data_IF_201668150426
#
_entry.id   IF_201668150426
#
_cell.length_a   1.000
_cell.length_b   1.000
_cell.length_c   1.000
_cell.angle_alpha   90.00
_cell.angle_beta   90.00
_cell.angle_gamma   90.00
#
_symmetry.space_group_name_H-M   'P 1'
#
loop_
_entity.id
_entity.type
_entity.pdbx_description
1 polymer ?
#
# COMPACT_ATOMS: atom_id res chain seq x y z
N UNK A 1 23.14 -31.67 7.63
CA UNK A 1 22.43 -31.73 8.55
C UNK A 1 21.73 -30.46 9.04
N UNK A 2 20.61 -30.35 9.54
CA UNK A 2 19.46 -29.69 9.98
C UNK A 2 20.36 -28.58 10.88
N UNK A 3 21.11 -28.58 11.69
CA UNK A 3 21.69 -28.10 12.42
C UNK A 3 22.51 -26.86 11.73
N UNK A 4 23.28 -27.32 10.64
CA UNK A 4 24.03 -26.64 9.88
C UNK A 4 23.53 -25.72 9.21
N UNK A 5 22.20 -26.29 8.80
CA UNK A 5 21.68 -24.92 7.54
C UNK A 5 20.80 -24.10 8.49
N UNK A 6 20.58 -24.37 10.00
CA UNK A 6 19.86 -23.45 10.76
C UNK A 6 20.98 -22.61 11.44
N UNK A 7 22.07 -22.84 11.43
CA UNK A 7 23.62 -22.09 11.40
C UNK A 7 23.70 -20.87 10.09
N UNK A 8 23.55 -21.80 9.40
CA UNK A 8 24.28 -20.90 7.91
C UNK A 8 22.73 -19.84 7.95
N UNK A 9 22.02 -20.09 7.87
CA UNK A 9 20.39 -19.03 7.74
C UNK A 9 20.46 -18.27 8.53
N UNK A 10 20.67 -18.56 9.99
CA UNK A 10 20.82 -17.73 10.94
C UNK A 10 22.14 -16.12 10.51
N UNK A 11 23.90 -16.54 10.22
CA UNK A 11 24.49 -16.34 9.53
C UNK A 11 23.73 -15.34 8.89
N UNK A 12 23.20 -15.75 7.54
CA UNK A 12 22.89 -15.17 6.42
C UNK A 12 21.93 -13.99 6.52
N UNK A 13 21.14 -14.33 7.88
CA UNK A 13 20.16 -13.64 8.16
C UNK A 13 19.83 -12.21 8.81
N UNK A 14 21.68 -12.56 9.43
CA UNK A 14 22.31 -11.58 10.69
C UNK A 14 21.19 -11.53 12.22
N UNK A 15 21.11 -12.69 12.37
CA UNK A 15 20.49 -12.75 13.66
C UNK A 15 21.16 -12.76 14.99
N UNK A 16 20.18 -11.72 15.82
CA UNK A 16 20.85 -11.56 17.16
C UNK A 16 20.05 -11.54 18.06
N UNK A 17 20.36 -11.70 19.07
CA UNK A 17 19.37 -11.80 20.63
C UNK A 17 18.73 -10.42 20.97
N UNK A 18 17.56 -10.61 21.30
CA UNK A 18 16.80 -9.54 21.19
C UNK A 18 15.77 -9.23 22.80
N UNK A 19 16.74 -9.94 23.57
CA UNK A 19 16.18 -10.56 24.74
C UNK A 19 15.42 -9.17 25.29
N UNK A 20 14.10 -9.18 25.87
CA UNK A 20 13.14 -8.10 26.22
C UNK A 20 13.82 -7.68 27.26
N UNK A 21 14.54 -8.69 28.25
CA UNK A 21 15.10 -8.21 29.85
C UNK A 21 15.90 -7.62 29.90
N UNK A 22 16.78 -7.38 28.85
CA UNK A 22 18.56 -7.28 28.67
C UNK A 22 18.96 -6.34 27.03
N UNK A 23 18.73 -4.83 27.49
CA UNK A 23 18.75 -3.73 26.96
C UNK A 23 20.18 -3.54 26.36
N UNK A 24 21.10 -4.23 27.06
CA UNK A 24 22.60 -4.43 26.53
C UNK A 24 22.56 -5.48 25.29
N UNK A 25 21.96 -6.20 25.06
CA UNK A 25 22.09 -6.98 23.35
C UNK A 25 22.00 -5.74 22.33
N UNK A 26 20.84 -5.44 22.37
CA UNK A 26 20.46 -4.59 21.54
C UNK A 26 21.58 -3.52 21.40
N UNK A 27 22.20 -3.21 22.31
CA UNK A 27 22.81 -1.90 22.31
C UNK A 27 24.49 -2.69 21.74
N UNK A 28 24.84 -3.33 22.06
CA UNK A 28 25.90 -4.34 21.48
C UNK A 28 25.57 -4.57 20.12
N UNK A 29 24.44 -5.41 19.37
CA UNK A 29 24.36 -4.87 17.96
C UNK A 29 24.01 -4.08 17.63
N UNK A 30 23.70 -2.85 17.57
CA UNK A 30 23.79 -1.48 16.67
C UNK A 30 25.01 -0.49 17.28
N UNK A 31 25.76 -0.83 18.54
CA UNK A 31 27.29 -0.42 18.48
C UNK A 31 28.38 -1.32 17.12
N UNK A 32 28.44 -2.22 16.87
CA UNK A 32 28.56 -3.30 15.73
C UNK A 32 28.18 -2.65 14.76
N UNK A 33 26.74 -2.64 14.37
CA UNK A 33 26.63 -2.06 13.30
C UNK A 33 27.33 -0.64 12.68
N UNK A 34 26.78 0.51 13.83
CA UNK A 34 27.65 1.65 13.75
C UNK A 34 28.90 1.79 13.42
N UNK A 35 29.75 0.69 14.25
CA UNK A 35 31.18 0.46 13.94
C UNK A 35 31.64 0.20 12.57
N UNK A 36 30.67 -0.25 12.11
CA UNK A 36 30.49 -1.20 10.02
C UNK A 36 30.01 -0.23 9.83
N UNK A 37 30.07 1.46 9.93
CA UNK A 37 29.54 2.77 9.15
C UNK A 37 28.22 2.36 8.45
N UNK A 38 27.13 1.41 9.25
CA UNK A 38 25.38 1.69 8.83
C UNK A 38 24.75 2.73 9.91
N UNK A 39 23.75 3.43 9.50
CA UNK A 39 23.14 4.35 9.96
C UNK A 39 21.66 3.19 10.45
N UNK A 40 21.75 2.80 11.43
CA UNK A 40 20.63 1.23 12.03
C UNK A 40 19.30 1.60 12.64
N UNK A 41 18.24 1.66 12.57
CA UNK A 41 17.18 1.74 13.62
C UNK A 41 16.38 0.60 13.88
N UNK A 42 16.15 0.07 15.22
CA UNK A 42 15.16 -0.64 15.33
C UNK A 42 13.65 -0.84 15.05
N UNK A 43 13.32 -2.03 14.36
CA UNK A 43 11.85 -2.21 14.23
C UNK A 43 11.16 -2.77 15.04
N UNK A 44 9.81 -2.29 16.10
CA UNK A 44 9.44 -2.47 16.73
C UNK A 44 8.14 -2.68 16.73
N UNK A 45 7.41 -3.70 17.18
CA UNK A 45 6.40 -4.12 17.08
C UNK A 45 4.69 -3.55 17.77
N UNK A 46 3.86 -3.66 17.63
CA UNK A 46 2.53 -3.00 18.90
C UNK A 46 2.78 -3.07 20.24
N UNK A 47 3.54 -4.23 20.31
CA UNK A 47 3.55 -4.47 21.52
C UNK A 47 4.77 -4.15 22.37
N UNK A 48 5.66 -3.79 21.92
CA UNK A 48 6.95 -2.62 22.38
C UNK A 48 8.02 -3.40 22.01
N UNK A 49 8.33 -4.69 21.35
CA UNK A 49 9.07 -5.56 21.19
C UNK A 49 9.98 -5.78 19.71
N UNK A 50 11.35 -5.72 19.96
CA UNK A 50 12.24 -5.56 18.71
C UNK A 50 12.36 -6.60 17.54
N UNK A 51 11.69 -6.70 16.74
CA UNK A 51 11.62 -7.58 15.32
C UNK A 51 12.59 -7.98 14.59
N UNK A 52 13.40 -6.72 14.43
CA UNK A 52 14.36 -6.42 13.52
C UNK A 52 15.35 -5.14 13.63
N UNK A 53 16.53 -5.16 13.01
CA UNK A 53 17.17 -3.78 12.67
C UNK A 53 17.33 -3.67 11.52
N UNK A 54 16.82 -2.70 11.17
CA UNK A 54 17.32 -1.93 9.95
C UNK A 54 18.24 -0.72 9.96
N UNK A 55 19.19 -1.26 8.80
CA UNK A 55 20.52 -0.89 8.75
C UNK A 55 20.83 -0.34 7.27
N UNK A 56 21.18 1.10 6.78
CA UNK A 56 21.57 2.01 5.99
C UNK A 56 23.00 2.17 5.77
N UNK A 57 23.80 1.71 5.05
CA UNK A 57 24.97 2.94 4.33
C UNK A 57 25.40 2.77 3.06
N UNK A 58 25.58 4.60 3.19
CA UNK A 58 26.13 5.34 1.94
C UNK A 58 27.29 4.44 0.96
N UNK A 59 27.26 3.82 0.02
CA UNK A 59 28.09 3.48 -1.33
C UNK A 59 28.29 4.69 -2.21
N UNK A 60 30.04 4.97 -1.83
CA UNK A 60 30.10 6.29 -3.23
C UNK A 60 30.14 6.23 -4.44
N UNK A 61 29.07 5.43 -5.08
CA UNK A 61 28.28 5.03 -6.39
C UNK A 61 26.65 5.18 -6.06
N UNK A 62 26.27 6.39 -5.72
CA UNK A 62 24.32 6.42 -5.28
C UNK A 62 23.64 5.30 -4.50
N UNK A 63 24.25 4.16 -4.51
CA UNK A 63 23.79 2.73 -4.21
C UNK A 63 23.79 3.22 -2.62
N UNK A 64 22.36 2.81 -1.93
CA UNK A 64 22.53 2.47 -0.37
C UNK A 64 22.73 1.63 0.05
N UNK A 65 23.47 0.79 0.49
CA UNK A 65 23.26 -0.63 0.90
C UNK A 65 22.29 -0.95 1.98
N UNK A 66 21.10 -1.71 2.07
CA UNK A 66 20.31 -2.10 3.25
C UNK A 66 20.94 -3.36 3.68
N UNK A 67 21.08 -3.45 4.95
CA UNK A 67 21.26 -4.58 5.97
C UNK A 67 19.84 -4.73 6.75
N UNK A 68 19.50 -5.81 7.21
CA UNK A 68 18.60 -6.36 7.86
C UNK A 68 18.55 -7.26 8.95
N UNK A 69 19.22 -7.22 10.33
CA UNK A 69 19.43 -7.99 10.82
C UNK A 69 17.96 -8.59 11.73
N UNK A 70 18.25 -9.92 11.72
CA UNK A 70 16.61 -10.51 12.20
C UNK A 70 16.60 -11.08 13.78
N UNK A 71 15.28 -10.35 14.40
CA UNK A 71 15.26 -10.59 15.77
C UNK A 71 15.60 -12.77 15.84
N UNK A 72 16.09 -13.03 16.61
CA UNK A 72 16.13 -14.07 17.41
C UNK A 72 14.70 -15.14 17.57
N UNK A 73 14.38 -14.40 18.48
CA UNK A 73 12.59 -14.77 18.72
C UNK A 73 11.88 -15.36 17.68
N UNK A 74 12.07 -13.67 16.27
CA UNK A 74 11.36 -13.92 14.91
C UNK A 74 11.72 -15.37 14.46
N UNK A 75 13.03 -15.46 14.48
CA UNK A 75 13.19 -16.47 13.73
C UNK A 75 13.18 -17.66 14.30
N UNK A 76 13.60 -17.94 15.33
CA UNK A 76 12.76 -19.04 16.45
C UNK A 76 11.23 -19.27 16.05
N UNK A 77 10.40 -18.23 16.01
CA UNK A 77 9.27 -18.38 15.37
C UNK A 77 8.70 -19.01 14.14
N UNK A 78 9.62 -18.34 13.01
CA UNK A 78 9.82 -18.71 11.58
C UNK A 78 10.28 -20.34 11.65
N UNK A 79 11.11 -20.79 12.34
CA UNK A 79 11.45 -21.89 12.45
C UNK A 79 10.64 -23.02 13.00
N UNK A 80 9.63 -22.56 13.69
CA UNK A 80 8.20 -23.66 14.64
C UNK A 80 7.48 -23.49 13.80
N UNK A 81 7.10 -22.02 12.70
CA UNK A 81 5.68 -22.56 11.63
C UNK A 81 6.74 -22.91 10.62
N UNK A 82 7.60 -23.47 10.46
CA UNK A 82 8.01 -24.58 9.15
C UNK A 82 7.59 -25.97 10.04
N UNK A 83 6.75 -26.93 9.06
CA UNK A 83 6.67 -28.11 9.53
C UNK A 83 7.32 -29.29 8.91
N UNK A 84 8.65 -28.58 7.87
CA UNK A 84 9.11 -29.66 6.83
C UNK A 84 10.14 -30.45 8.05
N UNK A 85 10.60 -30.99 7.68
CA UNK A 85 11.64 -32.19 8.33
C UNK A 85 13.28 -31.27 8.49
N UNK A 86 13.55 -30.20 7.27
CA UNK A 86 14.58 -29.76 6.88
C UNK A 86 14.42 -28.19 6.85
N UNK A 87 13.62 -27.79 7.16
CA UNK A 87 12.87 -25.83 6.94
C UNK A 87 13.24 -25.66 5.64
N UNK A 88 12.42 -26.36 5.14
CA UNK A 88 12.70 -25.72 3.47
C UNK A 88 11.92 -24.06 3.17
N UNK A 89 10.75 -24.18 4.09
CA UNK A 89 10.55 -22.61 3.93
C UNK A 89 11.16 -21.64 4.64
N UNK A 90 11.68 -21.74 5.64
CA UNK A 90 12.37 -21.41 6.56
C UNK A 90 13.16 -19.92 5.76
N UNK A 91 13.82 -19.96 5.18
CA UNK A 91 14.69 -19.25 4.28
C UNK A 91 14.00 -18.63 3.27
N UNK A 92 12.37 -18.89 3.07
CA UNK A 92 11.57 -18.43 1.88
C UNK A 92 10.98 -17.10 2.89
N UNK A 93 10.64 -17.70 4.14
CA UNK A 93 9.78 -16.81 5.23
C UNK A 93 10.59 -15.26 5.79
N UNK A 94 12.45 -15.70 5.76
CA UNK A 94 13.21 -14.76 6.08
C UNK A 94 13.57 -13.88 5.21
N UNK A 95 13.07 -14.36 3.83
CA UNK A 95 13.37 -13.74 2.48
C UNK A 95 12.21 -12.64 2.55
N UNK A 96 10.95 -12.99 2.89
CA UNK A 96 9.70 -12.43 3.07
C UNK A 96 9.68 -11.16 4.35
N UNK A 97 10.24 -11.76 5.03
CA UNK A 97 10.47 -10.44 6.29
C UNK A 97 11.25 -9.71 5.84
N UNK A 98 12.75 -10.12 5.38
CA UNK A 98 13.80 -8.90 5.34
C UNK A 98 13.20 -8.22 3.59
N UNK A 99 12.51 -8.18 2.88
CA UNK A 99 12.07 -7.57 2.07
C UNK A 99 11.25 -6.57 2.25
N UNK A 100 10.23 -7.27 3.17
CA UNK A 100 8.99 -5.99 3.91
C UNK A 100 9.74 -4.52 4.89
N UNK A 101 10.97 -5.22 5.01
CA UNK A 101 11.92 -4.23 6.07
C UNK A 101 12.40 -3.86 5.40
N UNK A 102 13.00 -4.01 4.26
CA UNK A 102 14.28 -2.91 3.68
C UNK A 102 13.16 -2.06 2.88
N UNK A 103 11.93 -2.33 2.20
CA UNK A 103 11.47 -1.49 0.88
C UNK A 103 11.44 0.09 2.34
N UNK A 104 11.40 0.31 3.48
CA UNK A 104 11.77 1.71 4.07
C UNK A 104 10.36 2.27 3.89
N UNK A 105 9.30 1.63 3.43
CA UNK A 105 8.08 2.58 3.65
C UNK A 105 7.35 1.99 4.93
N UNK A 106 6.95 3.11 4.85
CA UNK A 106 5.43 2.65 6.84
C UNK A 106 4.74 1.86 6.72
N UNK A 107 4.11 1.80 5.48
CA UNK A 107 3.30 0.59 5.04
C UNK A 107 3.84 -0.55 4.73
N UNK A 108 5.22 -1.00 4.51
CA UNK A 108 5.66 -2.40 4.27
C UNK A 108 6.71 -2.51 5.75
N UNK A 109 6.44 -1.77 6.84
CA UNK A 109 6.99 -2.05 8.40
C UNK A 109 5.52 -2.29 8.83
N UNK A 110 4.11 -2.10 8.64
CA UNK A 110 3.61 -2.14 8.97
C UNK A 110 3.19 -4.10 8.35
N UNK A 111 3.21 -4.19 7.66
CA UNK A 111 3.19 -5.23 6.69
C UNK A 111 3.90 -6.44 7.39
N UNK A 112 5.69 -6.14 7.76
CA UNK A 112 6.13 -6.81 8.49
C UNK A 112 5.84 -7.25 9.91
N UNK A 113 5.63 -6.23 10.64
CA UNK A 113 4.64 -6.54 12.08
C UNK A 113 3.26 -6.99 12.45
N UNK A 114 2.62 -7.32 10.83
CA UNK A 114 1.46 -7.95 10.88
C UNK A 114 2.35 -9.31 10.57
N UNK A 115 2.61 -9.60 9.52
CA UNK A 115 3.74 -11.14 9.30
C UNK A 115 3.64 -11.92 10.88
N UNK A 116 4.15 -10.89 11.45
CA UNK A 116 5.03 -11.67 12.57
C UNK A 116 3.88 -11.89 13.94
N UNK A 117 2.73 -10.83 14.05
CA UNK A 117 2.12 -10.63 15.11
C UNK A 117 0.62 -11.76 14.70
N UNK A 118 0.58 -11.68 13.46
CA UNK A 118 -0.71 -12.55 12.97
C UNK A 118 -0.63 -13.61 12.00
N UNK A 119 0.23 -13.75 11.36
CA UNK A 119 0.62 -14.58 10.29
C UNK A 119 1.03 -16.00 10.42
N UNK A 120 2.21 -15.64 11.46
CA UNK A 120 3.16 -16.78 11.70
C UNK A 120 3.14 -16.95 12.80
N UNK A 121 1.85 -16.73 13.90
CA UNK A 121 1.43 -17.76 14.64
C UNK A 121 0.16 -19.14 13.95
N UNK A 122 -0.22 -18.38 12.98
CA UNK A 122 -0.64 -19.64 11.98
C UNK A 122 -0.40 -20.41 11.09
N UNK A 123 1.18 -19.74 10.43
CA UNK A 123 1.63 -20.37 9.51
C UNK A 123 2.07 -21.94 9.67
N UNK A 124 2.37 -22.63 10.63
CA UNK A 124 2.60 -24.16 10.80
C UNK A 124 1.17 -25.08 10.11
N UNK A 125 0.04 -24.26 10.59
CA UNK A 125 -1.00 -25.20 10.23
C UNK A 125 -1.34 -25.18 8.76
N UNK A 126 -0.91 -23.98 8.14
CA UNK A 126 -1.50 -23.81 6.40
C UNK A 126 0.00 -23.95 5.43
N UNK A 127 1.30 -23.81 5.99
CA UNK A 127 2.27 -24.39 5.57
C UNK A 127 2.06 -26.27 5.37
N UNK A 128 1.55 -26.95 6.84
CA UNK A 128 1.03 -28.04 6.80
C UNK A 128 -0.21 -28.44 5.80
N UNK A 129 -0.72 -28.01 5.67
CA UNK A 129 -1.52 -27.56 4.38
C UNK A 129 -1.21 -27.32 3.35
N UNK A 130 -0.55 -26.65 2.62
CA UNK A 130 0.18 -26.54 1.40
C UNK A 130 1.37 -27.64 0.90
N UNK A 131 1.95 -28.30 2.13
CA UNK A 131 3.18 -29.85 2.07
C UNK A 131 2.04 -30.77 1.17
N UNK A 132 0.98 -31.15 2.00
CA UNK A 132 0.05 -32.26 2.09
C UNK A 132 -1.00 -31.76 0.35
N UNK A 133 -1.33 -30.56 0.08
CA UNK A 133 -1.96 -30.47 -1.02
C UNK A 133 -1.48 -29.84 -2.19
N UNK A 134 0.25 -29.01 -1.92
CA UNK A 134 0.62 -28.80 -3.31
C UNK A 134 0.30 -29.36 -4.51
N UNK A 135 0.69 -30.99 -4.50
CA UNK A 135 0.81 -31.71 -5.78
C UNK A 135 -0.46 -32.33 -6.07
N UNK A 136 -1.40 -31.96 -5.24
CA UNK A 136 -2.79 -32.32 -6.09
C UNK A 136 -3.33 -31.73 -7.19
N UNK A 137 -4.24 -32.56 -7.92
CA UNK A 137 -4.74 -32.39 -9.09
C UNK A 137 -5.91 -30.90 -8.54
N UNK A 138 -6.75 -30.80 -7.96
CA UNK A 138 -7.51 -30.27 -7.36
C UNK A 138 -7.07 -28.60 -6.93
N UNK A 139 -5.93 -28.59 -5.96
CA UNK A 139 -5.13 -27.62 -5.85
C UNK A 139 -4.59 -26.86 -7.12
N UNK A 140 -4.05 -27.77 -7.67
CA UNK A 140 -4.02 -26.61 -8.66
C UNK A 140 -4.88 -25.97 -9.83
N UNK A 141 -6.12 -26.77 -10.23
CA UNK A 141 -7.13 -25.81 -10.84
C UNK A 141 -7.79 -24.71 -9.66
N UNK A 142 -8.41 -25.10 -8.48
CA UNK A 142 -8.56 -23.65 -7.74
C UNK A 142 -7.89 -23.06 -7.33
N UNK A 143 -6.00 -23.00 -7.68
CA UNK A 143 -5.53 -21.84 -7.17
C UNK A 143 -5.41 -20.74 -8.84
N UNK A 144 -5.92 -21.34 -10.10
CA UNK A 144 -5.77 -20.98 -11.22
C UNK A 144 -7.58 -19.81 -11.61
N UNK A 145 -8.24 -20.44 -10.46
CA UNK A 145 -9.10 -19.35 -10.39
C UNK A 145 -9.69 -18.37 -9.45
N UNK A 146 -8.48 -18.28 -8.71
CA UNK A 146 -8.03 -17.19 -7.47
C UNK A 146 -7.18 -16.08 -8.25
N UNK A 147 -8.31 -14.66 -8.06
CA UNK A 147 -7.64 -13.46 -8.23
C UNK A 147 -6.30 -13.20 -7.21
N UNK A 148 -6.30 -13.69 -6.07
CA UNK A 148 -5.37 -13.47 -4.92
C UNK A 148 -4.12 -14.36 -5.39
N UNK A 149 -4.09 -14.89 -6.40
CA UNK A 149 -3.13 -16.30 -6.97
C UNK A 149 -2.59 -15.35 -8.41
N UNK A 150 -3.43 -14.56 -8.61
CA UNK A 150 -2.95 -14.09 -10.28
C UNK A 150 -1.35 -13.87 -10.25
N UNK A 151 -0.99 -14.12 -11.06
CA UNK A 151 0.81 -14.39 -11.50
C UNK A 151 1.77 -15.48 -10.61
N UNK A 152 0.89 -16.01 -9.92
CA UNK A 152 1.93 -17.35 -9.74
C UNK A 152 1.64 -18.41 -10.83
N UNK A 153 2.17 -18.77 -11.35
CA UNK A 153 2.28 -20.00 -12.85
C UNK A 153 2.70 -21.06 -12.41
N UNK A 154 3.68 -21.57 -11.60
CA UNK A 154 3.77 -23.13 -10.48
C UNK A 154 3.26 -22.61 -9.19
N UNK A 155 1.78 -23.19 -8.65
CA UNK A 155 1.51 -22.79 -7.73
C UNK A 155 1.96 -24.00 -6.42
N UNK A 156 2.94 -25.00 -6.84
CA UNK A 156 3.57 -26.03 -5.94
C UNK A 156 4.83 -24.80 -5.77
N UNK A 157 5.90 -24.12 -6.27
CA UNK A 157 6.53 -23.17 -5.88
C UNK A 157 6.11 -22.32 -5.34
N UNK A 158 6.68 -22.31 -3.33
CA UNK A 158 6.32 -21.22 -2.49
C UNK A 158 6.94 -20.08 -2.95
N UNK A 159 8.37 -20.11 -3.61
CA UNK A 159 8.76 -18.59 -3.95
C UNK A 159 8.04 -17.92 -5.09
N UNK A 160 6.88 -18.32 -5.62
CA UNK A 160 6.50 -17.40 -6.44
C UNK A 160 5.44 -16.57 -5.44
N UNK A 161 4.55 -16.90 -4.15
CA UNK A 161 4.29 -16.39 -3.22
C UNK A 161 4.62 -15.23 -2.51
N UNK A 162 3.82 -13.71 -2.99
CA UNK A 162 4.64 -13.05 -2.15
C UNK A 162 4.35 -12.46 -0.68
N UNK A 163 3.16 -12.56 0.16
CA UNK A 163 3.04 -13.23 1.45
C UNK A 163 2.77 -14.22 1.63
N UNK A 164 2.47 -14.38 3.10
CA UNK A 164 2.03 -15.85 4.04
C UNK A 164 0.49 -15.66 3.52
N UNK A 165 -0.06 -14.49 3.92
CA UNK A 165 -1.46 -14.64 3.48
C UNK A 165 -2.00 -14.78 1.96
N UNK A 166 -0.82 -14.72 0.78
CA UNK A 166 -1.36 -15.22 -0.10
C UNK A 166 -1.37 -17.12 -0.64
N UNK A 167 -0.19 -16.98 0.56
CA UNK A 167 0.03 -18.28 0.50
C UNK A 167 -1.33 -19.38 1.52
N UNK A 168 -1.69 -18.77 2.67
CA UNK A 168 -2.92 -19.17 3.14
C UNK A 168 -4.39 -19.10 2.40
N UNK A 169 -4.60 -18.62 1.56
CA UNK A 169 -5.78 -18.16 0.82
C UNK A 169 -5.78 -19.19 -0.12
N UNK A 170 -4.92 -19.72 -0.66
CA UNK A 170 -4.40 -20.90 -1.49
C UNK A 170 -4.80 -22.24 -1.25
N UNK A 171 -4.55 -22.59 0.77
CA UNK A 171 -4.88 -23.73 1.12
C UNK A 171 -6.24 -23.71 2.08
N UNK A 172 -6.44 -22.23 2.18
CA UNK A 172 -7.83 -22.16 2.70
C UNK A 172 -9.22 -23.19 2.50
N UNK A 173 -9.29 -23.26 1.05
CA UNK A 173 -10.17 -24.49 0.52
C UNK A 173 -9.88 -25.66 0.78
N UNK A 174 -8.92 -26.26 1.56
CA UNK A 174 -9.32 -27.61 1.80
C UNK A 174 -8.97 -27.12 3.43
N UNK A 175 -9.44 -26.68 4.58
CA UNK A 175 -9.84 -26.34 5.77
C UNK A 175 -11.51 -27.50 5.78
N UNK A 176 -11.71 -27.76 6.06
CA UNK A 176 -13.24 -29.01 5.92
C UNK A 176 -13.67 -27.16 6.85
N UNK A 177 -15.18 -26.86 6.43
CA UNK A 177 -15.70 -25.99 6.38
C UNK A 177 -17.09 -26.03 6.25
N UNK A 178 -18.22 -26.86 7.03
CA UNK A 178 -19.71 -26.66 6.57
C UNK A 178 -20.15 -25.17 5.75
N UNK A 179 -20.56 -25.47 4.38
CA UNK A 179 -20.72 -23.74 3.50
C UNK A 179 -21.68 -24.05 4.80
N UNK A 180 -22.36 -22.62 4.81
CA UNK A 180 -23.55 -21.71 5.46
C UNK A 180 -24.50 -21.99 3.80
N UNK A 181 -26.06 -21.75 4.55
CA UNK A 181 -26.94 -21.56 3.81
C UNK A 181 -26.85 -20.95 2.87
N UNK A 182 -26.61 -19.41 3.07
CA UNK A 182 -26.18 -18.43 2.13
C UNK A 182 -25.13 -18.53 0.89
N UNK A 183 -24.00 -18.96 1.60
CA UNK A 183 -22.99 -19.39 0.79
C UNK A 183 -23.49 -20.81 -0.52
N UNK A 184 -24.29 -21.43 0.02
CA UNK A 184 -24.90 -22.47 -1.10
C UNK A 184 -25.48 -21.75 -1.91
N UNK A 185 -26.61 -20.92 -1.42
CA UNK A 185 -27.36 -20.24 -2.03
C UNK A 185 -26.24 -19.00 -3.48
N UNK A 186 -25.15 -18.10 -2.45
CA UNK A 186 -24.56 -17.30 -3.62
C UNK A 186 -23.51 -17.89 -4.43
N UNK A 187 -23.13 -19.56 -4.67
CA UNK A 187 -23.00 -20.29 -5.47
C UNK A 187 -23.64 -20.80 -6.42
N UNK A 188 -24.70 -21.05 -5.67
CA UNK A 188 -25.55 -21.71 -6.84
C UNK A 188 -25.96 -20.12 -7.89
N UNK A 189 -25.92 -18.79 -7.74
CA UNK A 189 -26.17 -17.59 -8.45
C UNK A 189 -25.11 -17.45 -9.39
N UNK A 190 -24.12 -17.88 -8.55
CA UNK A 190 -22.82 -17.34 -9.18
C UNK A 190 -22.63 -18.50 -10.50
N UNK A 191 -22.64 -19.77 -10.51
CA UNK A 191 -22.74 -21.28 -11.04
C UNK A 191 -24.19 -21.34 -12.43
N UNK A 192 -25.24 -19.98 -12.25
CA UNK A 192 -25.93 -19.47 -13.53
C UNK A 192 -25.75 -18.34 -13.83
N UNK A 193 -24.50 -17.79 -13.99
CA UNK A 193 -24.13 -16.63 -14.24
C UNK A 193 -24.72 -15.36 -13.70
N UNK A 194 -25.60 -15.14 -12.27
CA UNK A 194 -26.12 -14.43 -12.04
C UNK A 194 -25.23 -13.47 -10.91
N UNK A 195 -24.41 -13.77 -10.76
CA UNK A 195 -23.74 -13.38 -9.86
C UNK A 195 -21.95 -13.39 -9.89
N UNK A 196 -21.37 -12.43 -9.27
CA UNK A 196 -19.43 -13.26 -9.56
C UNK A 196 -19.15 -13.02 -8.29
N UNK A 197 -18.03 -13.96 -7.65
CA UNK A 197 -17.09 -13.87 -6.72
C UNK A 197 -15.76 -13.84 -7.18
N UNK A 198 -15.73 -12.18 -7.69
CA UNK A 198 -13.60 -12.28 -8.09
C UNK A 198 -12.93 -12.37 -6.95
N UNK A 199 -13.25 -12.04 -5.54
CA UNK A 199 -12.24 -12.21 -4.73
C UNK A 199 -12.68 -12.78 -3.22
N UNK A 200 -12.28 -13.96 -3.15
CA UNK A 200 -12.81 -14.96 -1.83
C UNK A 200 -11.36 -15.44 -0.78
N UNK A 201 -10.98 -15.06 -0.06
CA UNK A 201 -9.65 -14.60 0.96
C UNK A 201 -10.04 -15.64 2.28
N UNK A 202 -9.04 -15.58 3.44
CA UNK A 202 -9.93 -16.06 4.33
C UNK A 202 -10.73 -14.92 5.62
N UNK A 203 -10.44 -13.76 5.08
CA UNK A 203 -11.28 -12.78 5.87
C UNK A 203 -12.47 -12.25 5.19
N UNK A 204 -12.31 -11.88 3.73
CA UNK A 204 -13.30 -11.67 3.38
C UNK A 204 -13.86 -12.48 2.02
N UNK A 205 -15.14 -12.25 1.39
CA UNK A 205 -15.42 -12.68 0.10
C UNK A 205 -16.37 -11.49 -0.53
N UNK A 206 -16.02 -10.77 -1.76
CA UNK A 206 -16.33 -10.02 -2.78
C UNK A 206 -17.44 -10.27 -3.52
N UNK A 207 -18.85 -10.36 -3.60
CA UNK A 207 -19.79 -10.20 -3.92
C UNK A 207 -20.07 -9.34 -5.34
N UNK A 208 -20.53 -10.21 -6.38
CA UNK A 208 -21.12 -8.84 -7.43
C UNK A 208 -22.29 -9.26 -8.25
N UNK A 209 -23.64 -9.02 -7.29
CA UNK A 209 -25.15 -9.55 -7.88
C UNK A 209 -25.39 -9.30 -9.30
N UNK A 210 -25.61 -10.15 -10.45
CA UNK A 210 -26.29 -9.36 -12.10
C UNK A 210 -27.33 -9.64 -11.94
N UNK A 211 -28.28 -9.73 -10.97
CA UNK A 211 -29.96 -9.86 -11.29
C UNK A 211 -30.15 -9.59 -9.85
N UNK A 212 -31.57 -8.82 -9.93
CA UNK A 212 -32.20 -8.42 -8.49
C UNK A 212 -32.21 -10.29 -7.64
N UNK A 213 -32.58 -10.96 -8.33
CA UNK A 213 -32.66 -12.08 -7.18
C UNK A 213 -31.38 -12.58 -6.98
N UNK A 214 -30.16 -12.22 -7.33
CA UNK A 214 -29.26 -12.28 -6.63
C UNK A 214 -28.43 -11.47 -5.94
N UNK A 215 -29.37 -10.08 -5.63
CA UNK A 215 -29.02 -9.23 -4.63
C UNK A 215 -29.53 -9.36 -3.56
N UNK A 216 -31.15 -9.81 -3.53
CA UNK A 216 -31.80 -9.96 -2.49
C UNK A 216 -31.02 -11.13 -0.78
N UNK A 217 -30.15 -11.79 -1.48
CA UNK A 217 -30.00 -12.55 -1.01
C UNK A 217 -29.60 -11.80 0.93
N UNK A 218 -29.18 -10.21 0.16
CA UNK A 218 -28.47 -9.68 1.68
C UNK A 218 -29.30 -8.62 2.07
N UNK A 219 -31.00 -8.89 1.75
CA UNK A 219 -31.89 -7.97 2.23
C UNK A 219 -31.86 -7.57 3.06
N UNK A 220 -32.10 -8.57 4.30
CA UNK A 220 -31.80 -8.20 5.56
C UNK A 220 -30.97 -7.52 6.50
N UNK A 221 -29.82 -7.34 5.38
CA UNK A 221 -28.49 -6.97 6.38
C UNK A 221 -28.20 -5.24 5.43
N UNK A 222 -28.53 -5.74 4.15
CA UNK A 222 -27.99 -4.56 3.01
C UNK A 222 -29.61 -3.50 3.31
N UNK A 223 -30.34 -4.06 3.57
CA UNK A 223 -31.63 -3.24 2.88
C UNK A 223 -31.72 -1.82 2.45
N UNK A 224 -31.11 -1.08 2.58
CA UNK A 224 -31.31 0.48 2.05
C UNK A 224 -30.18 0.69 1.06
N UNK A 225 -29.82 -0.65 -0.01
CA UNK A 225 -29.43 -0.45 -1.31
C UNK A 225 -29.73 -1.92 -1.96
N UNK A 226 -29.73 -2.67 -1.25
CA UNK A 226 -30.15 -4.25 -1.88
C UNK A 226 -31.48 -4.25 -1.94
N UNK A 227 -31.54 -4.43 -3.10
CA UNK A 227 -33.64 -4.65 -3.98
C UNK A 227 -34.10 -5.32 -3.64
N UNK A 228 -35.52 -4.79 -2.38
CA UNK A 228 -36.31 -5.82 -2.19
C UNK A 228 -37.24 -6.12 -3.59
N UNK A 229 -37.80 -7.25 -3.50
CA UNK A 229 -38.57 -8.04 -4.31
C UNK A 229 -39.56 -6.88 -4.74
N UNK A 230 -39.66 -6.42 -6.05
CA UNK A 230 -40.83 -5.22 -6.48
C UNK A 230 -39.90 -3.89 -6.38
N UNK A 231 -38.83 -3.80 -5.66
CA UNK A 231 -38.55 -2.55 -5.75
C UNK A 231 -37.36 -2.17 -7.05
N UNK A 232 -37.22 -1.05 -7.77
CA UNK A 232 -36.41 -0.71 -8.85
C UNK A 232 -35.04 -0.49 -8.44
N UNK A 233 -35.06 -0.49 -7.54
CA UNK A 233 -32.99 -0.16 -6.38
C UNK A 233 -31.83 -0.71 -6.82
N UNK A 234 -32.14 -2.17 -7.43
CA UNK A 234 -31.07 -3.02 -7.98
C UNK A 234 -30.70 -2.23 -9.86
N UNK A 235 -32.08 -2.05 -10.09
CA UNK A 235 -31.92 -1.72 -11.69
C UNK A 235 -31.72 -0.32 -11.84
N UNK A 236 -31.95 0.54 -11.09
CA UNK A 236 -31.81 1.91 -10.49
C UNK A 236 -29.76 2.20 -10.83
N UNK A 237 -29.47 1.82 -9.91
CA UNK A 237 -27.69 1.22 -9.49
C UNK A 237 -27.39 0.36 -10.76
N UNK A 238 -27.44 -0.69 -11.45
CA UNK A 238 -26.89 -1.38 -12.23
C UNK A 238 -27.34 -0.57 -13.48
N UNK A 239 -28.40 -0.57 -14.22
CA UNK A 239 -28.93 -0.39 -15.23
C UNK A 239 -29.17 1.01 -15.75
N UNK A 240 -29.22 2.03 -14.43
CA UNK A 240 -29.66 3.24 -14.52
C UNK A 240 -28.19 4.27 -14.60
N UNK A 241 -27.27 3.35 -14.36
CA UNK A 241 -25.83 4.25 -14.21
C UNK A 241 -24.42 3.00 -15.08
N UNK A 242 -24.01 3.74 -15.51
CA UNK A 242 -23.03 3.40 -16.68
C UNK A 242 -21.13 4.06 -15.87
N UNK A 243 -20.75 2.52 -16.15
CA UNK A 243 -19.21 2.96 -15.75
C UNK A 243 -18.39 3.55 -17.61
N UNK A 244 -17.46 4.00 -16.64
CA UNK A 244 -16.50 5.33 -18.14
C UNK A 244 -16.57 4.40 -19.11
N UNK A 245 -16.38 2.89 -19.48
CA UNK A 245 -16.35 2.39 -20.47
C UNK A 245 -17.60 1.98 -21.22
N UNK A 246 -18.91 2.74 -20.65
CA UNK A 246 -19.97 2.33 -21.38
C UNK A 246 -20.62 1.36 -20.68
N UNK A 247 -19.97 -0.27 -19.94
CA UNK A 247 -20.96 -0.86 -19.42
C UNK A 247 -21.74 -0.50 -18.25
N UNK A 248 -22.78 -1.06 -17.78
CA UNK A 248 -23.53 -1.18 -16.69
C UNK A 248 -22.44 -1.08 -15.28
N UNK A 249 -22.90 -0.12 -14.42
CA UNK A 249 -22.45 -0.16 -12.85
C UNK A 249 -22.41 -1.37 -12.30
N UNK A 250 -21.25 -1.86 -11.43
CA UNK A 250 -21.38 -3.23 -10.61
C UNK A 250 -21.81 -2.01 -9.38
N UNK A 251 -22.70 -3.26 -8.45
CA UNK A 251 -22.94 -3.28 -6.93
C UNK A 251 -21.74 -4.10 -6.63
N UNK A 252 -20.89 -3.63 -5.37
CA UNK A 252 -20.34 -4.70 -4.90
C UNK A 252 -20.50 -4.91 -3.66
N UNK A 253 -20.62 -6.25 -2.74
CA UNK A 253 -20.91 -6.43 -2.17
C UNK A 253 -19.68 -7.00 -0.91
N UNK A 254 -19.24 -6.96 0.10
CA UNK A 254 -17.80 -7.07 1.13
C UNK A 254 -18.55 -8.03 1.98
N UNK A 255 -18.05 -8.98 2.37
CA UNK A 255 -18.74 -9.74 3.39
C UNK A 255 -17.83 -10.09 4.32
N UNK A 256 -17.32 -9.69 5.36
CA UNK A 256 -16.45 -10.67 6.32
C UNK A 256 -16.87 -11.83 6.56
N UNK A 257 -15.73 -13.11 6.35
CA UNK A 257 -16.17 -14.36 5.91
C UNK A 257 -17.01 -15.13 7.83
N UNK A 258 -16.66 -14.14 8.81
CA UNK A 258 -17.21 -14.54 10.27
C UNK A 258 -18.64 -14.47 10.43
N UNK A 259 -19.16 -13.54 8.73
CA UNK A 259 -20.52 -13.63 8.63
C UNK A 259 -21.18 -14.95 8.48
N UNK A 260 -20.19 -15.88 7.90
CA UNK A 260 -21.15 -17.07 7.35
C UNK A 260 -20.95 -17.94 8.30
N UNK A 261 -20.42 -17.82 9.20
CA UNK A 261 -20.37 -18.82 10.94
C UNK A 261 -20.98 -17.66 11.72
N UNK A 262 -21.81 -16.81 11.66
CA UNK A 262 -23.01 -16.24 12.81
C UNK A 262 -22.72 -15.51 13.39
N UNK A 263 -20.66 -15.16 13.18
CA UNK A 263 -20.11 -14.40 14.52
C UNK A 263 -19.90 -13.06 14.37
N UNK A 264 -20.15 -12.86 12.95
CA UNK A 264 -20.06 -11.29 12.54
C UNK A 264 -21.62 -10.71 11.64
N UNK A 265 -21.78 -9.51 11.62
CA UNK A 265 -22.74 -9.06 10.70
C UNK A 265 -21.73 -7.67 10.01
N UNK A 266 -20.98 -8.19 9.59
CA UNK A 266 -19.89 -7.01 8.92
C UNK A 266 -20.05 -7.38 7.21
N UNK A 267 -21.18 -6.40 6.89
CA UNK A 267 -20.93 -6.53 4.85
C UNK A 267 -20.93 -4.81 5.12
N UNK A 268 -19.76 -4.70 3.87
CA UNK A 268 -20.14 -3.58 2.98
C UNK A 268 -20.60 -3.54 1.91
N UNK A 269 -21.36 -2.68 1.14
CA UNK A 269 -21.79 -2.35 0.16
C UNK A 269 -20.74 -1.01 -0.67
N UNK A 270 -20.38 -1.28 -1.87
CA UNK A 270 -19.59 -0.13 -2.25
C UNK A 270 -20.79 0.25 -3.60
N UNK A 271 -21.18 1.33 -4.69
CA UNK A 271 -21.46 1.96 -5.83
C UNK A 271 -21.07 2.87 -6.24
N UNK A 272 -19.92 2.46 -6.66
CA UNK A 272 -18.72 4.08 -7.30
C UNK A 272 -19.72 5.04 -7.61
N UNK A 273 -20.43 4.72 -8.93
CA UNK A 273 -21.71 5.67 -9.63
C UNK A 273 -22.58 6.85 -8.92
N UNK A 274 -23.04 6.59 -7.59
CA UNK A 274 -23.91 7.00 -6.63
C UNK A 274 -23.02 7.57 -5.68
N UNK A 275 -21.64 7.49 -5.58
CA UNK A 275 -21.12 8.04 -4.60
C UNK A 275 -21.12 7.15 -2.79
N UNK A 276 -21.70 5.81 -3.04
CA UNK A 276 -22.67 5.47 -2.27
C UNK A 276 -21.27 4.09 -1.21
N UNK A 277 -20.76 4.43 -0.25
CA UNK A 277 -20.31 3.12 0.67
C UNK A 277 -20.80 3.48 1.83
N UNK A 278 -21.23 2.35 2.47
CA UNK A 278 -21.96 2.24 3.83
C UNK A 278 -21.59 0.25 4.50
N UNK A 279 -21.34 0.47 5.76
CA UNK A 279 -21.75 -0.71 6.46
C UNK A 279 -23.25 -1.23 6.47
N UNK A 280 -22.98 -2.63 7.08
CA UNK A 280 -24.72 -2.72 7.52
C UNK A 280 -25.37 -1.70 9.01
N UNK A 281 -24.72 -0.91 9.35
CA UNK A 281 -25.38 -0.06 10.29
C UNK A 281 -25.64 1.02 9.45
N UNK A 282 -25.86 1.50 8.17
CA UNK A 282 -25.96 2.13 7.22
C UNK A 282 -25.11 3.61 7.65
N UNK A 283 -23.79 3.66 8.52
CA UNK A 283 -23.04 5.15 8.87
C UNK A 283 -22.84 5.26 7.43
N UNK A 284 -22.55 6.72 7.22
CA UNK A 284 -22.13 7.46 5.99
C UNK A 284 -20.43 7.29 6.11
N UNK A 285 -20.18 7.24 7.45
CA UNK A 285 -18.53 7.67 7.77
C UNK A 285 -18.31 6.14 8.17
N UNK A 286 -17.99 5.71 6.90
CA UNK A 286 -17.31 4.07 7.06
C UNK A 286 -15.89 4.08 6.06
N UNK A 287 -14.83 4.09 7.51
CA UNK A 287 -13.64 3.76 6.73
C UNK A 287 -13.49 2.45 6.26
N UNK A 288 -13.71 2.06 4.70
CA UNK A 288 -13.31 0.46 3.86
C UNK A 288 -12.15 0.41 3.74
N UNK A 289 -10.88 2.01 3.88
CA UNK A 289 -9.61 1.53 3.68
C UNK A 289 -8.99 0.34 5.10
N UNK A 290 -9.79 0.91 6.67
CA UNK A 290 -8.98 0.48 7.94
C UNK A 290 -9.83 -0.95 7.88
N UNK A 291 -11.25 -0.62 7.48
CA UNK A 291 -12.50 -2.13 8.18
C UNK A 291 -11.97 -3.34 6.54
N UNK A 292 -11.20 -3.05 5.65
CA UNK A 292 -11.25 -4.08 4.62
C UNK A 292 -9.98 -4.13 3.71
N UNK A 293 -9.79 -2.84 3.00
CA UNK A 293 -8.35 -2.67 2.43
C UNK A 293 -7.54 -2.91 2.93
N UNK A 294 -7.09 -2.44 3.84
CA UNK A 294 -5.87 -2.77 4.56
C UNK A 294 -5.60 -4.43 5.53
N UNK A 295 -6.95 -4.92 5.15
CA UNK A 295 -6.72 -6.22 5.94
C UNK A 295 -7.06 -7.06 4.89
N UNK A 296 -7.34 -7.03 3.63
CA UNK A 296 -7.48 -8.46 2.36
C UNK A 296 -6.24 -7.38 1.64
N UNK A 297 -5.22 -8.15 1.32
CA UNK A 297 -4.58 -8.03 0.02
C UNK A 297 -5.31 -8.64 -1.55
N UNK A 298 -6.20 -9.52 -1.53
CA UNK A 298 -7.61 -9.82 -2.41
C UNK A 298 -8.08 -8.99 -3.06
N UNK A 299 -9.13 -8.36 -1.76
CA UNK A 299 -9.71 -6.62 -2.00
C UNK A 299 -9.08 -6.05 -2.43
N UNK A 300 -8.17 -5.61 -2.10
CA UNK A 300 -7.21 -4.46 -1.99
C UNK A 300 -6.83 -4.10 -3.59
N UNK A 301 -5.69 -5.04 -4.09
CA UNK A 301 -5.71 -5.54 -5.73
C UNK A 301 -6.90 -5.43 -6.37
N UNK A 302 -8.10 -6.15 -5.93
CA UNK A 302 -9.51 -5.98 -7.14
C UNK A 302 -9.61 -5.04 -7.04
N UNK A 303 -10.05 -3.94 -6.02
CA UNK A 303 -10.39 -2.31 -6.10
C UNK A 303 -9.16 -1.36 -6.77
N UNK A 304 -8.15 -1.99 -6.37
CA UNK A 304 -7.24 -0.78 -7.28
C UNK A 304 -7.08 -1.41 -8.73
N UNK A 305 -7.08 -2.64 -9.54
CA UNK A 305 -7.50 -2.60 -10.84
C UNK A 305 -8.25 -1.88 -11.32
N UNK A 306 -9.80 -2.15 -10.67
CA UNK A 306 -11.06 -1.62 -11.06
C UNK A 306 -11.34 -0.15 -11.12
N UNK A 307 -10.72 -0.02 -10.20
CA UNK A 307 -10.62 2.08 -9.75
C UNK A 307 -9.41 2.20 -10.86
N UNK A 308 -8.14 2.02 -11.18
CA UNK A 308 -7.74 2.38 -12.22
C UNK A 308 -7.74 2.29 -13.51
N UNK A 309 -8.77 1.03 -13.55
CA UNK A 309 -9.31 1.17 -14.83
C UNK A 309 -10.94 2.18 -15.12
N UNK A 310 -11.40 2.18 -14.06
CA UNK A 310 -12.68 3.24 -14.58
C UNK A 310 -12.00 4.78 -14.53
N UNK A 311 -10.47 4.93 -13.65
CA UNK A 311 -9.96 6.05 -13.68
C UNK A 311 -9.34 6.76 -14.95
N UNK A 312 -8.89 5.92 -15.82
CA UNK A 312 -8.45 5.74 -17.34
C UNK A 312 -9.29 5.99 -18.13
N UNK A 313 -10.41 5.20 -17.93
CA UNK A 313 -11.55 5.59 -19.02
C UNK A 313 -12.69 6.56 -18.61
N UNK A 314 -12.30 7.55 -17.72
CA UNK A 314 -12.91 9.12 -17.45
C UNK A 314 -12.88 9.60 -17.90
N UNK A 315 -13.72 10.39 -19.00
CA UNK A 315 -13.49 11.41 -20.68
C UNK A 315 -13.17 12.73 -19.58
N UNK A 316 -13.90 12.92 -18.60
CA UNK A 316 -14.26 14.48 -17.98
C UNK A 316 -12.71 14.87 -17.46
N UNK A 317 -11.13 14.42 -17.92
CA UNK A 317 -9.67 14.74 -17.47
C UNK A 317 -9.94 14.38 -15.82
N UNK A 318 -8.70 14.88 -14.95
CA UNK A 318 -8.46 14.19 -13.74
C UNK A 318 -9.32 15.16 -12.42
N UNK A 319 -9.76 16.16 -12.85
CA UNK A 319 -10.06 16.87 -11.73
C UNK A 319 -11.29 16.62 -11.22
N UNK A 320 -12.18 16.19 -12.53
CA UNK A 320 -13.74 15.51 -12.11
C UNK A 320 -13.60 13.38 -12.22
N UNK A 321 -12.68 13.56 -11.90
CA UNK A 321 -12.37 11.81 -11.78
C UNK A 321 -12.78 11.17 -10.16
N UNK A 322 -14.04 11.08 -10.12
CA UNK A 322 -14.76 10.88 -8.92
C UNK A 322 -13.85 9.08 -8.54
N UNK A 323 -13.41 8.50 -10.03
CA UNK A 323 -12.58 6.95 -9.02
C UNK A 323 -10.95 7.32 -8.56
N UNK A 324 -10.47 8.65 -8.58
CA UNK A 324 -9.39 9.33 -8.47
C UNK A 324 -9.54 9.31 -6.61
N UNK A 325 -10.99 9.74 -6.10
CA UNK A 325 -11.11 9.97 -5.29
C UNK A 325 -11.45 8.77 -4.07
N UNK A 326 -11.70 7.71 -4.92
CA UNK A 326 -11.68 6.52 -4.79
C UNK A 326 -11.09 5.80 -4.38
N UNK A 327 -9.65 5.90 -5.19
CA UNK A 327 -8.01 5.62 -5.02
C UNK A 327 -7.94 6.07 -4.05
N UNK A 328 -7.32 7.69 -3.62
CA UNK A 328 -7.37 7.98 -2.55
C UNK A 328 -7.81 7.35 -1.13
N UNK A 329 -9.18 7.11 -1.39
CA UNK A 329 -9.89 6.70 -0.03
C UNK A 329 -9.12 5.60 0.35
N UNK A 330 -8.87 4.77 -0.33
CA UNK A 330 -8.97 3.16 -0.17
C UNK A 330 -7.07 3.00 -0.38
N UNK A 331 -6.59 4.15 0.13
CA UNK A 331 -4.54 4.36 0.14
C UNK A 331 -3.88 4.43 -1.30
N UNK A 332 -4.60 4.64 -2.25
CA UNK A 332 -3.60 4.56 -3.51
C UNK A 332 -3.38 5.83 -3.97
N UNK A 333 -3.25 6.86 -2.97
CA UNK A 333 -3.51 8.04 -3.46
C UNK A 333 -2.08 8.56 -4.66
N UNK A 334 -0.85 7.76 -4.28
CA UNK A 334 0.26 7.78 -5.19
C UNK A 334 0.04 7.42 -6.71
N UNK A 335 -0.69 6.25 -6.60
CA UNK A 335 -1.16 6.01 -8.00
C UNK A 335 -1.78 6.82 -9.05
N UNK A 336 -2.36 8.15 -8.90
CA UNK A 336 -2.65 8.93 -9.43
C UNK A 336 -1.58 9.65 -10.65
N UNK A 337 -0.40 9.06 -10.07
CA UNK A 337 0.58 9.20 -11.22
C UNK A 337 0.82 8.68 -12.16
N UNK A 338 0.41 7.38 -11.94
CA UNK A 338 0.45 6.09 -13.14
C UNK A 338 -0.62 6.47 -14.15
N UNK A 339 -1.39 7.22 -13.73
CA UNK A 339 -2.59 7.72 -15.05
C UNK A 339 -2.09 8.75 -16.00
N UNK A 340 -0.98 9.53 -15.64
CA UNK A 340 -0.60 10.42 -16.35
C UNK A 340 0.47 10.27 -17.44
N UNK A 341 0.18 10.55 -18.86
CA UNK A 341 1.63 10.31 -19.96
C UNK A 341 2.44 10.87 -19.05
N UNK A 342 3.46 10.37 -19.66
CA UNK A 342 5.27 10.51 -19.36
C UNK A 342 5.44 11.79 -20.44
N UNK A 343 4.95 12.29 -21.27
CA UNK A 343 4.78 13.84 -21.80
C UNK A 343 4.06 14.92 -21.64
N UNK A 344 3.34 14.65 -20.59
CA UNK A 344 2.53 15.67 -19.39
C UNK A 344 3.25 16.68 -19.48
N UNK A 345 2.97 17.83 -19.80
CA UNK A 345 3.96 18.97 -19.22
C UNK A 345 3.56 19.68 -17.97
N UNK A 346 2.09 19.83 -17.63
CA UNK A 346 1.72 20.64 -16.34
C UNK A 346 1.14 19.80 -15.88
N UNK A 347 1.68 19.02 -14.58
CA UNK A 347 0.25 18.43 -13.12
C UNK A 347 -0.13 18.92 -12.89
N UNK A 348 -1.51 19.12 -12.23
CA UNK A 348 -2.26 19.81 -11.29
C UNK A 348 -3.18 19.12 -10.26
N UNK A 349 -2.70 19.32 -9.20
CA UNK A 349 -3.81 18.60 -8.10
C UNK A 349 -3.90 19.54 -7.09
N UNK A 350 -5.34 19.59 -6.75
CA UNK A 350 -5.65 20.53 -6.01
C UNK A 350 -6.86 19.92 -5.13
N UNK A 351 -6.73 20.22 -3.57
CA UNK A 351 -7.73 19.64 -3.26
C UNK A 351 -7.91 18.42 -2.65
N UNK A 352 -6.89 17.17 -3.77
CA UNK A 352 -7.16 15.96 -3.04
C UNK A 352 -5.74 15.98 -2.56
N UNK A 353 -6.07 14.48 -1.59
CA UNK A 353 -5.32 14.18 -0.64
C UNK A 353 -3.96 13.47 -0.98
N UNK A 354 -2.81 13.85 -1.35
CA UNK A 354 -1.92 13.33 -1.93
C UNK A 354 -0.74 13.64 -0.86
N UNK A 355 -0.36 12.55 0.27
CA UNK A 355 0.43 12.48 1.06
C UNK A 355 2.21 12.59 0.91
N UNK A 356 2.45 11.94 0.22
CA UNK A 356 3.40 12.01 -0.30
C UNK A 356 3.52 11.83 -2.30
N UNK A 357 4.59 12.66 -2.63
CA UNK A 357 5.11 12.26 -3.80
C UNK A 357 5.49 11.42 -4.52
N UNK A 358 5.06 10.38 -5.39
CA UNK A 358 5.36 8.87 -5.83
C UNK A 358 7.20 9.45 -6.60
N UNK A 359 7.60 8.33 -6.78
CA UNK A 359 8.74 8.74 -8.30
C UNK A 359 8.09 9.41 -8.92
N UNK A 360 8.32 10.26 -9.89
CA UNK A 360 7.71 11.07 -10.81
C UNK A 360 9.12 11.07 -11.63
N UNK A 361 10.08 10.40 -11.87
CA UNK A 361 11.43 10.50 -12.63
C UNK A 361 10.78 10.34 -13.98
N UNK A 362 9.42 9.76 -14.68
CA UNK A 362 9.38 9.56 -16.06
C UNK A 362 8.98 10.65 -16.78
N UNK A 363 8.82 11.78 -15.97
CA UNK A 363 7.88 13.13 -16.68
C UNK A 363 8.91 14.05 -16.98
N UNK A 364 9.90 13.63 -18.28
CA UNK A 364 11.05 14.21 -18.77
C UNK A 364 10.63 15.82 -19.10
N UNK A 365 9.30 15.82 -19.41
CA UNK A 365 9.03 17.18 -20.25
C UNK A 365 8.22 18.11 -19.26
N UNK A 366 8.01 17.58 -18.21
CA UNK A 366 6.78 18.36 -17.14
C UNK A 366 8.18 19.97 -17.01
N UNK A 367 7.38 20.82 -17.27
CA UNK A 367 7.67 22.06 -17.06
C UNK A 367 6.77 22.82 -15.77
N UNK A 368 5.55 22.50 -15.35
CA UNK A 368 4.77 22.65 -14.36
C UNK A 368 3.98 21.67 -14.10
N UNK A 369 4.88 21.68 -12.00
CA UNK A 369 3.97 21.13 -11.09
C UNK A 369 3.46 21.91 -10.21
N UNK A 370 2.19 21.47 -9.74
CA UNK A 370 1.26 22.44 -9.34
C UNK A 370 0.61 21.27 -7.89
N UNK A 371 0.60 21.55 -7.15
CA UNK A 371 -0.08 20.50 -5.65
C UNK A 371 -0.13 21.35 -4.98
N UNK A 372 -1.84 21.66 -4.68
CA UNK A 372 -2.08 22.29 -3.82
C UNK A 372 -3.07 22.22 -2.62
N UNK A 373 -2.80 22.35 -1.67
CA UNK A 373 -4.18 21.75 -0.17
C UNK A 373 -4.01 20.04 -0.55
N UNK A 374 -2.85 19.75 -0.85
CA UNK A 374 -3.32 18.19 -0.64
C UNK A 374 -2.62 17.60 0.79
N UNK A 375 -2.62 18.17 1.51
CA UNK A 375 -1.94 17.35 3.21
C UNK A 375 -0.57 16.72 2.55
N UNK A 376 -0.06 17.31 1.58
CA UNK A 376 1.46 16.25 1.26
C UNK A 376 2.55 16.78 2.36
N UNK A 377 2.83 15.40 3.06
CA UNK A 377 3.70 15.68 4.19
C UNK A 377 5.58 15.78 3.42
N UNK A 378 5.70 14.56 2.30
CA UNK A 378 7.33 14.59 1.90
C UNK A 378 7.25 14.18 0.37
N UNK A 379 8.25 14.54 -0.16
CA UNK A 379 8.45 14.70 -1.55
C UNK A 379 9.63 14.08 -1.74
N UNK A 380 9.31 13.03 -2.82
CA UNK A 380 10.20 11.98 -3.29
C UNK A 380 11.78 12.66 -3.79
N UNK A 381 12.69 12.32 -3.68
CA UNK A 381 13.98 13.07 -4.32
C UNK A 381 14.04 12.98 -5.91
N UNK A 382 13.38 11.77 -6.42
CA UNK A 382 13.27 12.10 -7.45
C UNK A 382 12.56 13.68 -8.44
N UNK A 383 12.05 14.52 -7.82
CA UNK A 383 11.76 15.69 -7.96
C UNK A 383 13.17 16.64 -8.43
N UNK A 384 14.10 16.04 -8.48
CA UNK A 384 15.43 16.62 -8.78
C UNK A 384 16.01 16.23 -10.28
N UNK A 385 15.19 15.07 -10.75
CA UNK A 385 15.28 14.64 -12.02
C UNK A 385 14.78 15.24 -13.14
N UNK A 386 13.70 16.35 -13.02
CA UNK A 386 12.77 16.91 -13.98
C UNK A 386 13.22 18.44 -14.16
N UNK A 387 14.27 18.12 -14.95
CA UNK A 387 15.17 18.92 -15.79
C UNK A 387 14.62 19.83 -16.29
N UNK A 388 13.65 19.97 -16.61
CA UNK A 388 12.56 21.04 -17.14
C UNK A 388 12.00 21.59 -16.70
N UNK A 389 11.70 21.44 -15.32
CA UNK A 389 10.92 22.19 -14.32
C UNK A 389 10.85 23.90 -14.09
N UNK A 390 10.42 24.98 -14.76
CA UNK A 390 10.22 25.34 -14.30
C UNK A 390 9.16 26.22 -12.78
N UNK A 391 8.17 25.44 -12.86
CA UNK A 391 7.26 26.20 -12.01
C UNK A 391 6.82 25.28 -10.79
N UNK A 392 7.96 25.15 -9.82
CA UNK A 392 6.62 24.34 -8.55
C UNK A 392 6.32 24.90 -7.66
N UNK A 393 4.54 24.33 -7.20
CA UNK A 393 3.80 25.22 -6.74
C UNK A 393 3.65 23.99 -5.60
N UNK A 394 3.43 24.47 -4.35
CA UNK A 394 3.22 23.51 -3.34
C UNK A 394 2.61 23.83 -1.92
N UNK A 395 2.02 24.94 -2.32
CA UNK A 395 0.90 25.59 -1.48
C UNK A 395 -0.01 25.12 -0.53
N UNK A 396 0.47 25.59 0.81
CA UNK A 396 -0.75 24.88 1.64
C UNK A 396 -1.16 23.51 2.34
N UNK A 397 0.50 23.36 1.94
CA UNK A 397 0.54 21.60 2.40
C UNK A 397 1.26 21.31 3.86
N UNK A 398 1.84 20.28 3.69
CA UNK A 398 1.98 19.86 5.78
C UNK A 398 3.73 19.05 5.48
N UNK A 399 4.57 19.89 4.53
CA UNK A 399 5.75 19.51 3.89
C UNK A 399 6.31 19.93 4.85
N UNK A 400 7.68 19.27 5.56
CA UNK A 400 8.92 19.09 7.29
C UNK A 400 10.33 19.51 6.50
N UNK A 401 10.07 19.05 5.37
CA UNK A 401 11.61 18.68 5.01
C UNK A 401 11.57 18.73 3.44
N UNK A 402 12.20 19.96 2.68
CA UNK A 402 12.72 19.37 1.79
C UNK A 402 13.75 18.48 1.06
N UNK A 403 13.91 17.30 -0.40
CA UNK A 403 14.95 16.71 -0.56
C UNK A 403 16.05 17.80 -1.06
N UNK A 404 16.95 17.30 -0.56
CA UNK A 404 18.62 18.49 -1.11
C UNK A 404 18.18 17.99 -2.85
N UNK A 405 17.45 17.26 -3.25
CA UNK A 405 18.12 16.92 -5.08
C UNK A 405 17.32 18.13 -5.59
N UNK A 406 16.32 19.07 -4.86
CA UNK A 406 15.52 20.04 -4.79
C UNK A 406 17.00 21.06 -5.93
N UNK A 407 18.21 21.24 -5.34
CA UNK A 407 19.09 21.82 -6.04
C UNK A 407 19.39 21.79 -7.04
N UNK A 408 19.21 20.18 -7.96
CA UNK A 408 19.00 19.76 -9.27
C UNK A 408 17.95 20.69 -9.99
N UNK A 409 17.59 21.38 -9.94
CA UNK A 409 15.64 21.95 -10.62
C UNK A 409 16.33 23.42 -11.15
N UNK A 410 17.72 23.05 -11.87
CA UNK A 410 18.30 24.42 -13.14
C UNK A 410 17.30 25.16 -13.79
N UNK A 411 16.54 24.70 -13.95
CA UNK A 411 15.60 25.45 -14.57
C UNK A 411 14.22 26.35 -14.04
N UNK A 412 14.30 25.64 -12.65
CA UNK A 412 13.41 26.38 -11.79
C UNK A 412 13.03 27.85 -11.67
N UNK A 413 12.04 28.31 -12.22
CA UNK A 413 11.75 30.30 -12.26
C UNK A 413 10.88 30.55 -11.03
N UNK A 414 10.08 29.69 -10.70
CA UNK A 414 9.08 29.84 -9.68
C UNK A 414 9.33 28.75 -8.39
N UNK A 415 8.69 28.81 -7.24
CA UNK A 415 8.96 28.00 -6.14
C UNK A 415 7.92 28.21 -5.22
N UNK A 416 7.02 28.24 -4.56
CA UNK A 416 6.30 28.07 -3.92
C UNK A 416 5.63 27.31 -2.89
N UNK A 417 6.30 27.82 -2.01
CA UNK A 417 6.17 26.71 -0.52
C UNK A 417 5.26 27.05 0.69
N UNK A 418 4.41 28.46 0.33
CA UNK A 418 3.76 29.06 1.37
C UNK A 418 2.53 27.83 1.94
N UNK A 419 2.32 28.06 3.44
CA UNK A 419 1.62 27.42 4.32
C UNK A 419 2.46 25.81 4.26
N UNK A 420 3.74 25.89 4.84
CA UNK A 420 4.26 24.65 4.86
C UNK A 420 4.69 24.73 5.85
N UNK A 421 5.01 23.79 7.08
CA UNK A 421 5.84 24.19 8.44
C UNK A 421 6.93 22.87 8.32
N UNK A 422 8.15 24.01 7.40
CA UNK A 422 9.38 23.91 6.79
C UNK A 422 10.07 23.63 8.31
N UNK A 423 10.53 22.64 8.51
CA UNK A 423 11.36 22.60 9.64
C UNK A 423 13.19 23.04 9.26
N UNK A 424 13.71 22.44 8.08
CA UNK A 424 15.15 22.81 7.78
C UNK A 424 15.01 23.28 6.10
N UNK A 425 16.26 23.78 5.93
CA UNK A 425 16.06 24.18 4.13
C UNK A 425 17.45 23.86 4.21
N UNK A 426 17.48 22.81 2.93
CA UNK A 426 18.45 22.24 2.38
C UNK A 426 19.74 23.68 1.91
N UNK A 427 20.67 22.94 1.90
CA UNK A 427 22.22 24.24 1.92
C UNK A 427 21.52 23.84 0.22
N UNK A 428 21.96 22.85 -0.79
CA UNK A 428 21.71 22.70 -1.69
C UNK A 428 20.48 23.57 -2.40
N UNK A 429 19.65 24.48 -2.31
CA UNK A 429 19.13 25.40 -2.53
C UNK A 429 19.51 26.68 -3.49
N UNK A 430 20.81 26.40 -2.70
CA UNK A 430 21.72 27.83 -3.63
C UNK A 430 22.04 27.69 -4.96
N UNK A 431 21.87 26.79 -4.99
CA UNK A 431 22.30 26.23 -6.84
C UNK A 431 21.48 26.21 -7.51
N UNK A 432 19.64 27.08 -7.08
CA UNK A 432 18.58 27.23 -7.95
C UNK A 432 18.29 28.82 -8.03
N UNK A 433 19.73 29.48 -7.22
CA UNK A 433 20.13 30.74 -7.64
C UNK A 433 20.62 31.26 -9.15
N UNK A 434 20.88 32.69 -9.42
CA UNK A 434 21.52 32.83 -10.45
C UNK A 434 22.92 33.08 -10.53
N UNK A 435 23.26 33.03 -9.07
CA UNK A 435 24.60 33.58 -9.17
C UNK A 435 25.36 31.91 -8.78
N UNK A 436 24.41 31.27 -8.57
CA UNK A 436 25.35 29.48 -8.79
C UNK A 436 24.52 28.43 -10.06
N UNK A 437 24.02 29.56 -11.33
CA UNK A 437 23.77 29.10 -12.45
C UNK A 437 22.49 28.43 -12.54
N UNK A 438 21.90 28.39 -11.80
CA UNK A 438 20.41 28.32 -11.69
C UNK A 438 19.54 29.69 -12.34
N UNK A 439 17.92 29.19 -12.41
CA UNK A 439 17.25 30.22 -12.87
C UNK A 439 16.15 30.75 -11.94
N UNK A 440 16.44 30.69 -10.58
CA UNK A 440 14.93 30.97 -9.67
C UNK A 440 15.17 32.15 -9.43
N UNK A 441 13.59 32.71 -9.95
CA UNK A 441 13.66 34.48 -9.62
C UNK A 441 12.83 34.62 -8.30
N UNK A 442 12.10 33.65 -8.16
CA UNK A 442 10.96 33.83 -6.83
C UNK A 442 10.81 32.72 -6.35
N UNK A 443 10.93 33.43 -4.74
CA UNK A 443 10.42 32.14 -3.77
C UNK A 443 9.16 32.80 -2.97
N UNK A 444 7.94 31.82 -3.05
CA UNK A 444 6.98 32.07 -1.87
C UNK A 444 7.37 31.66 -0.95
N UNK A 445 7.27 32.20 0.40
CA UNK A 445 7.45 31.64 1.63
C UNK A 445 7.13 32.64 2.50
N UNK A 446 6.49 32.44 3.66
CA UNK A 446 5.97 32.92 4.78
C UNK A 446 7.21 32.69 6.29
N UNK A 447 7.75 33.83 6.49
CA UNK A 447 8.41 33.90 7.79
C UNK A 447 8.23 32.70 9.17
N UNK A 448 6.38 33.01 8.78
CA UNK A 448 6.20 32.30 10.19
C UNK A 448 5.66 30.73 9.77
N UNK A 449 5.90 30.37 8.37
CA UNK A 449 6.09 29.01 8.41
C UNK A 449 7.30 28.02 8.40
N UNK A 450 8.20 28.72 8.26
CA UNK A 450 9.35 28.16 8.44
C UNK A 450 10.69 28.54 9.71
N UNK A 451 9.67 29.83 10.24
CA UNK A 451 11.12 30.62 11.03
C UNK A 451 12.57 31.55 11.00
N UNK A 452 12.42 32.43 11.78
CA UNK A 452 13.19 33.17 11.19
C UNK A 452 14.08 32.96 10.71
N UNK A 453 14.91 32.10 11.40
CA UNK A 453 16.64 31.42 10.98
C UNK A 453 16.38 30.63 9.49
N UNK A 454 15.55 29.59 9.01
CA UNK A 454 15.29 29.27 8.28
C UNK A 454 15.46 30.72 6.68
N UNK A 455 14.28 31.21 6.98
CA UNK A 455 14.39 32.65 6.69
C UNK A 455 15.85 33.53 5.99
N UNK A 456 16.00 33.71 7.12
CA UNK A 456 17.70 34.16 7.26
C UNK A 456 18.51 33.23 6.36
N UNK A 457 18.37 31.76 6.45
CA UNK A 457 19.08 31.39 5.57
C UNK A 457 18.78 31.17 4.36
N UNK A 458 17.74 30.91 4.16
CA UNK A 458 17.11 31.26 2.67
C UNK A 458 17.55 32.63 2.18
N UNK A 459 17.52 33.59 2.54
CA UNK A 459 18.13 34.98 1.80
C UNK A 459 19.82 35.04 1.82
N UNK A 460 20.28 34.21 2.38
CA UNK A 460 21.83 33.89 2.26
C UNK A 460 22.27 32.92 1.12
N UNK A 461 21.41 32.42 0.97
CA UNK A 461 21.46 31.08 -0.04
C UNK A 461 21.22 31.07 -1.44
N UNK A 462 19.96 32.60 -1.36
CA UNK A 462 19.78 33.00 -2.63
C UNK A 462 19.39 34.19 -2.83
N UNK A 463 20.95 35.17 -2.61
CA UNK A 463 20.63 36.05 -2.76
C UNK A 463 20.22 37.01 -3.91
N UNK A 464 20.07 36.83 -5.21
CA UNK A 464 19.86 37.14 -6.75
C UNK A 464 17.94 36.72 -6.45
N UNK A 465 17.27 35.90 -5.31
CA UNK A 465 16.20 35.50 -6.00
C UNK A 465 15.09 36.09 -4.77
N UNK A 466 14.01 37.03 -5.65
CA UNK A 466 12.78 37.70 -4.89
C UNK A 466 12.20 36.51 -3.95
N UNK A 467 12.31 36.53 -2.36
CA UNK A 467 11.29 35.79 -1.29
C UNK A 467 10.18 36.73 -1.09
N UNK A 468 9.19 36.21 -1.55
CA UNK A 468 7.66 36.61 -1.00
C UNK A 468 6.69 36.09 -0.54
#
# INVERSE_FOLDING_TARGET
NITDRLSFLAELFDVFECDSENESQLEAKLAELNAAGYLSSPVINNQGEIIAIVSEKQNGKERTLKKVSVCSDVFGSMIMADPTENKIYLQWMLNLFSRLIKDGKVNSTEAAIRLVEEDLPQANKYLTLFEDNKRKKKFKELCKGSYSLKGITDPTDINQYKSLSQLFDSVDPFIEKDASAIERTMQRFVDIGQALIPVKDRKFTLFIPKSTDASVIFEDFANWCTARKGNGMFNSYTTGHKKPNGKNSDIYIIINNKFFEGKSKEIYQIHFETNQLKDSRNGQNVSIFENVIAESEGISNFFYEELMTMAKHHSKGLENNRYLDYLIQFGFAESLFELLDENTPSIRFMTREIPRLPDISKFKSLDQLIITNAKMVELHPSIGKLTNLEMLVLTENRIKELPKEIGALKNLQFLNLIGNPIKEIPAEITYLDKSNGGSLHRVGVREEDIGVENYRKLRELLPTTFLS
#
